data_IF_511735624051
#
_entry.id   IF_511735624051
#
_cell.length_a   1.000
_cell.length_b   1.000
_cell.length_c   1.000
_cell.angle_alpha   90.00
_cell.angle_beta   90.00
_cell.angle_gamma   90.00
#
_symmetry.space_group_name_H-M   'P 1'
#
loop_
_entity.id
_entity.type
_entity.pdbx_description
1 polymer ?
#
# COMPACT_ATOMS: atom_id res chain seq x y z
N UNK A 1 -18.89 21.69 -16.97
CA UNK A 1 -17.82 22.30 -16.80
C UNK A 1 -17.07 21.02 -17.96
N UNK A 2 -15.21 21.32 -18.23
CA UNK A 2 -14.77 20.16 -19.20
C UNK A 2 -14.09 19.37 -17.73
N UNK A 3 -13.91 18.25 -18.34
CA UNK A 3 -13.23 16.94 -17.34
C UNK A 3 -11.90 17.72 -17.04
N UNK A 4 -11.54 17.19 -15.89
CA UNK A 4 -10.48 17.88 -16.07
C UNK A 4 -9.33 16.92 -16.16
N UNK A 5 -8.60 17.37 -16.93
CA UNK A 5 -6.90 16.01 -16.93
C UNK A 5 -6.14 16.03 -15.75
N UNK A 6 -6.75 15.69 -15.17
CA UNK A 6 -5.72 15.56 -13.62
C UNK A 6 -4.29 15.44 -14.08
N UNK A 7 -3.73 16.11 -12.85
CA UNK A 7 -2.11 15.94 -12.86
C UNK A 7 -1.71 16.12 -11.40
N UNK A 8 -1.60 14.92 -10.78
CA UNK A 8 -2.27 14.61 -9.60
C UNK A 8 -0.30 14.69 -8.56
N UNK A 9 -0.28 15.09 -7.40
CA UNK A 9 1.04 15.86 -6.59
C UNK A 9 1.00 14.93 -5.42
N UNK A 10 1.85 14.47 -4.76
CA UNK A 10 1.50 13.64 -3.52
C UNK A 10 1.54 15.09 -2.51
N UNK A 11 1.29 15.01 -1.44
CA UNK A 11 0.56 16.45 -0.45
C UNK A 11 0.52 15.65 1.24
N UNK A 12 1.36 15.95 1.63
CA UNK A 12 0.71 15.78 2.90
C UNK A 12 1.49 14.58 3.73
N UNK A 13 3.02 14.52 3.30
CA UNK A 13 3.46 13.34 3.27
C UNK A 13 4.25 13.06 4.73
N UNK A 14 3.96 12.05 5.23
CA UNK A 14 4.32 12.11 6.60
C UNK A 14 5.02 10.46 6.75
N UNK A 15 6.06 10.10 7.19
CA UNK A 15 6.77 8.86 7.50
C UNK A 15 6.76 8.13 8.39
N UNK A 16 7.06 7.11 8.61
CA UNK A 16 6.59 6.43 9.48
C UNK A 16 6.78 4.89 9.60
N UNK A 17 5.99 4.34 10.04
CA UNK A 17 6.34 2.60 10.23
C UNK A 17 4.37 1.88 10.09
N UNK A 18 4.70 1.07 9.08
CA UNK A 18 3.46 -0.19 9.32
C UNK A 18 3.79 -0.37 10.23
N UNK A 19 2.83 -1.01 11.45
CA UNK A 19 2.73 -1.95 12.76
C UNK A 19 2.39 -2.69 12.40
N UNK A 20 2.40 -4.13 12.19
CA UNK A 20 1.71 -5.56 12.45
C UNK A 20 1.27 -6.35 14.35
N UNK A 21 0.09 -6.57 14.38
CA UNK A 21 -0.07 -6.66 15.47
C UNK A 21 -1.03 -7.87 15.76
N UNK A 22 -0.96 -8.63 17.13
CA UNK A 22 -1.35 -10.08 17.22
C UNK A 22 -1.77 -9.74 18.50
N UNK A 23 -3.27 -9.98 18.80
CA UNK A 23 -3.61 -10.32 20.33
C UNK A 23 -3.24 -11.95 20.39
N UNK A 24 -2.53 -12.26 21.91
CA UNK A 24 -2.47 -13.35 22.46
C UNK A 24 -3.54 -14.49 23.21
N UNK A 25 -4.49 -13.39 23.10
CA UNK A 25 -5.90 -14.50 23.63
C UNK A 25 -6.66 -15.02 22.69
N UNK A 26 -7.12 -14.14 21.64
CA UNK A 26 -8.35 -14.15 20.71
C UNK A 26 -7.75 -14.63 19.26
N UNK A 27 -6.01 -14.33 19.10
CA UNK A 27 -5.78 -14.40 17.63
C UNK A 27 -6.04 -13.05 17.28
N UNK A 28 -6.53 -12.10 17.34
CA UNK A 28 -7.22 -11.16 16.06
C UNK A 28 -5.25 -10.25 16.21
N UNK A 29 -6.24 -9.59 14.47
CA UNK A 29 -4.67 -9.16 13.75
C UNK A 29 -5.40 -7.97 13.92
N UNK A 30 -4.24 -6.48 13.97
CA UNK A 30 -4.69 -5.42 13.19
C UNK A 30 -3.12 -4.79 13.33
N UNK A 31 -3.42 -3.56 11.81
CA UNK A 31 -2.56 -2.53 12.03
C UNK A 31 -2.78 -1.24 11.50
N UNK A 32 -1.38 -0.80 12.21
CA UNK A 32 -1.86 0.68 12.08
C UNK A 32 -0.25 1.52 11.71
N UNK A 33 -0.23 2.70 11.34
CA UNK A 33 0.43 3.85 11.38
C UNK A 33 1.39 4.37 12.39
N UNK A 34 2.14 3.99 12.74
CA UNK A 34 2.91 4.59 13.79
C UNK A 34 4.25 5.95 12.73
N UNK A 35 4.01 6.90 13.00
CA UNK A 35 4.91 8.26 12.81
C UNK A 35 5.79 8.72 13.47
N UNK A 36 5.75 8.08 14.72
CA UNK A 36 7.06 8.26 15.88
C UNK A 36 7.95 7.60 16.40
N UNK A 37 7.09 6.44 16.71
CA UNK A 37 7.25 5.07 17.14
C UNK A 37 7.73 4.20 16.53
N UNK A 38 9.39 3.53 16.78
CA UNK A 38 9.16 2.31 16.37
C UNK A 38 8.83 1.22 17.12
N UNK A 39 8.04 0.92 17.31
CA UNK A 39 7.07 -0.34 18.44
C UNK A 39 8.53 -1.44 17.88
N UNK A 40 8.38 -1.43 19.26
CA UNK A 40 10.02 -2.91 19.28
C UNK A 40 9.23 -3.91 19.08
N UNK A 41 9.64 -5.20 18.18
CA UNK A 41 9.09 -6.25 17.32
C UNK A 41 9.02 -7.27 18.81
N UNK A 42 8.41 -7.97 19.21
CA UNK A 42 7.91 -8.89 20.46
C UNK A 42 7.89 -7.91 21.52
N UNK A 43 7.33 -6.66 21.75
CA UNK A 43 6.65 -6.19 23.24
C UNK A 43 4.89 -6.29 23.35
N UNK A 44 4.70 -6.26 23.76
CA UNK A 44 3.19 -6.37 24.75
C UNK A 44 2.97 -5.34 25.42
N UNK A 45 1.74 -4.89 25.37
CA UNK A 45 0.99 -4.60 26.05
C UNK A 45 -0.81 -5.07 26.02
N UNK A 46 -1.16 -4.21 27.35
CA UNK A 46 -2.69 -4.76 27.54
C UNK A 46 -3.53 -3.42 27.68
N UNK A 47 -4.54 -4.07 26.55
CA UNK A 47 -5.37 -2.57 25.80
C UNK A 47 -6.92 -3.66 25.89
N UNK A 48 -7.89 -2.78 27.04
CA UNK A 48 -9.00 -3.00 27.38
C UNK A 48 -8.92 -5.00 28.07
N UNK A 49 -9.62 -5.83 26.99
CA UNK A 49 -9.29 -7.14 27.43
C UNK A 49 -8.38 -8.03 26.54
N UNK A 50 -7.68 -7.46 25.57
CA UNK A 50 -6.57 -7.83 25.14
C UNK A 50 -4.93 -7.55 25.39
N UNK A 51 -4.72 -8.37 24.82
CA UNK A 51 -3.02 -8.58 25.22
C UNK A 51 -1.97 -8.28 23.91
N UNK A 52 -1.92 -7.41 23.45
CA UNK A 52 -1.51 -6.90 22.21
C UNK A 52 0.21 -7.17 22.08
N UNK A 53 0.65 -7.45 21.17
CA UNK A 53 2.07 -8.26 20.90
C UNK A 53 2.21 -7.62 18.82
N UNK A 54 3.42 -7.00 18.92
CA UNK A 54 4.25 -6.55 17.53
C UNK A 54 4.66 -7.79 17.41
N UNK A 55 4.03 -8.18 16.10
CA UNK A 55 4.74 -9.08 15.21
C UNK A 55 6.02 -8.78 14.80
N UNK A 56 5.49 -7.17 13.65
CA UNK A 56 6.06 -7.21 12.64
C UNK A 56 5.85 -5.60 12.40
N UNK A 57 7.33 -4.67 12.04
CA UNK A 57 7.11 -3.83 11.46
C UNK A 57 8.00 -3.49 10.15
N UNK A 58 7.11 -2.15 9.22
CA UNK A 58 7.75 -1.81 8.55
C UNK A 58 7.86 -0.28 8.38
N UNK A 59 8.99 0.13 7.66
CA UNK A 59 8.92 1.41 6.76
C UNK A 59 8.47 1.78 5.76
N UNK A 60 7.42 2.68 6.15
CA UNK A 60 6.24 3.02 5.30
C UNK A 60 6.23 5.04 5.41
N UNK A 61 5.53 5.56 4.46
CA UNK A 61 4.60 6.83 4.58
C UNK A 61 3.53 6.65 4.41
N UNK A 62 2.21 8.23 4.82
CA UNK A 62 1.25 7.95 4.39
C UNK A 62 1.01 9.73 3.51
N UNK A 63 0.60 9.45 2.64
CA UNK A 63 0.50 10.72 1.56
C UNK A 63 -1.41 10.84 1.18
N UNK A 64 -1.56 12.13 0.92
CA UNK A 64 -2.67 12.45 0.00
C UNK A 64 -2.13 12.89 -1.01
N UNK A 65 -3.14 12.52 -2.34
CA UNK A 65 -3.30 13.28 -3.73
C UNK A 65 -3.59 14.79 -3.90
N UNK A 66 -3.44 15.31 -4.44
CA UNK A 66 -3.85 16.70 -5.21
C UNK A 66 -3.39 17.02 -6.02
N UNK A 67 -4.71 17.07 -6.93
CA UNK A 67 -4.85 17.70 -8.78
C UNK A 67 -3.60 19.34 -8.78
N UNK A 68 -3.06 19.47 -9.08
CA UNK A 68 -1.96 20.55 -9.80
C UNK A 68 -3.12 21.60 -10.23
N UNK A 69 -4.07 21.13 -11.18
CA UNK A 69 -4.82 21.79 -12.10
C UNK A 69 -6.16 22.12 -11.51
N UNK A 70 -6.99 21.49 -10.79
CA UNK A 70 -8.47 22.05 -10.13
C UNK A 70 -8.13 21.58 -8.61
N UNK A 71 -6.92 21.72 -8.06
CA UNK A 71 -6.99 21.62 -6.44
C UNK A 71 -7.87 20.49 -5.64
N UNK A 72 -8.12 19.63 -6.63
CA UNK A 72 -9.11 18.76 -5.88
C UNK A 72 -8.16 17.48 -4.89
N UNK A 73 -8.43 17.42 -3.80
CA UNK A 73 -7.78 16.73 -3.08
C UNK A 73 -8.37 15.69 -3.12
N UNK A 74 -7.26 14.23 -2.79
CA UNK A 74 -8.28 12.69 -2.53
C UNK A 74 -7.27 12.31 -1.14
N UNK A 75 -7.88 11.63 -0.51
CA UNK A 75 -7.27 11.60 0.94
C UNK A 75 -6.88 9.80 0.68
N UNK A 76 -6.23 9.89 1.52
CA UNK A 76 -5.54 8.06 1.85
C UNK A 76 -4.69 7.91 2.86
N UNK A 77 -6.04 8.21 3.98
CA UNK A 77 -5.59 8.23 5.49
C UNK A 77 -5.45 6.17 5.76
N UNK A 78 -6.30 5.99 4.97
CA UNK A 78 -6.56 4.39 5.41
C UNK A 78 -5.65 3.78 4.28
N UNK A 79 -4.55 4.11 3.23
CA UNK A 79 -3.73 3.95 2.17
C UNK A 79 -2.43 3.46 3.82
N UNK A 80 -2.04 1.82 3.85
CA UNK A 80 -0.70 1.44 4.28
C UNK A 80 0.31 1.00 3.67
N UNK A 81 -0.02 0.70 2.16
CA UNK A 81 1.25 0.10 1.36
C UNK A 81 0.89 -0.59 -0.32
N UNK A 82 1.46 -0.61 -0.95
CA UNK A 82 1.36 -1.82 -2.30
C UNK A 82 1.73 -2.98 -1.93
N UNK A 83 1.06 -4.34 -1.99
CA UNK A 83 2.06 -5.05 -2.15
C UNK A 83 1.63 -6.33 -3.65
N UNK A 84 2.78 -6.34 -4.18
CA UNK A 84 3.05 -7.13 -4.89
C UNK A 84 2.68 -8.51 -5.41
N UNK A 85 1.88 -9.37 -5.88
CA UNK A 85 1.77 -10.22 -5.71
C UNK A 85 2.47 -11.26 -6.67
N UNK A 86 3.32 -12.32 -6.17
CA UNK A 86 4.21 -13.27 -6.63
C UNK A 86 3.99 -14.39 -7.39
N UNK A 87 2.10 -14.60 -7.40
CA UNK A 87 1.86 -16.10 -7.58
C UNK A 87 1.47 -16.51 -6.54
N UNK A 88 0.43 -16.79 -5.30
CA UNK A 88 0.15 -17.12 -4.44
C UNK A 88 -1.22 -18.29 -4.67
N UNK A 89 -2.13 -18.48 -5.34
CA UNK A 89 -2.98 -19.67 -5.50
C UNK A 89 -3.39 -19.57 -6.77
N UNK A 90 -4.02 -20.60 -7.11
CA UNK A 90 -4.31 -20.89 -9.12
C UNK A 90 -5.69 -20.42 -9.41
N UNK A 91 -6.50 -19.63 -8.23
CA UNK A 91 -7.76 -19.61 -8.14
C UNK A 91 -7.91 -18.22 -7.66
N UNK A 92 -6.76 -17.25 -7.31
CA UNK A 92 -6.36 -16.30 -6.85
C UNK A 92 -7.25 -14.64 -8.04
N UNK A 93 -8.11 -14.11 -7.86
CA UNK A 93 -8.48 -13.32 -9.04
C UNK A 93 -7.24 -12.21 -8.98
N UNK A 94 -6.26 -11.95 -8.32
CA UNK A 94 -5.03 -10.94 -8.34
C UNK A 94 -4.15 -11.39 -9.52
N UNK A 95 -3.80 -12.69 -8.83
CA UNK A 95 -2.59 -13.77 -10.04
C UNK A 95 -3.13 -14.00 -11.92
N UNK A 96 -4.67 -14.04 -11.58
CA UNK A 96 -5.36 -13.90 -13.09
C UNK A 96 -5.58 -12.70 -13.49
N UNK A 97 -5.91 -11.49 -13.28
CA UNK A 97 -5.79 -10.68 -13.25
C UNK A 97 -4.38 -9.71 -13.82
N UNK A 98 -3.13 -10.98 -13.14
CA UNK A 98 -2.05 -10.25 -13.44
C UNK A 98 -1.54 -10.74 -14.97
N UNK A 99 -1.58 -12.42 -14.68
CA UNK A 99 -0.93 -12.65 -15.88
C UNK A 99 -1.91 -12.00 -17.24
N UNK A 100 -3.40 -11.77 -17.07
CA UNK A 100 -3.85 -11.51 -18.39
C UNK A 100 -3.08 -9.64 -18.83
N UNK A 101 -2.52 -9.03 -17.80
CA UNK A 101 -1.79 -7.58 -17.99
C UNK A 101 -0.35 -7.69 -17.92
N UNK A 102 0.34 -9.20 -17.65
CA UNK A 102 1.80 -9.17 -17.77
C UNK A 102 1.72 -8.92 -19.74
N UNK A 103 0.83 -10.09 -20.46
CA UNK A 103 0.70 -9.53 -22.21
C UNK A 103 0.58 -8.72 -22.85
N UNK A 104 0.17 -7.19 -21.99
CA UNK A 104 0.15 -5.76 -21.89
C UNK A 104 1.68 -4.82 -21.50
N UNK A 105 2.44 -5.76 -20.88
CA UNK A 105 3.68 -5.25 -20.07
C UNK A 105 3.21 -4.00 -19.00
N UNK A 106 2.30 -4.87 -18.56
CA UNK A 106 1.66 -4.00 -17.14
C UNK A 106 1.82 -4.10 -15.92
N UNK A 107 2.23 -3.62 -14.85
CA UNK A 107 2.82 -4.08 -13.38
C UNK A 107 1.32 -3.90 -13.05
N UNK A 108 0.83 -5.26 -11.96
CA UNK A 108 -0.18 -5.49 -10.80
C UNK A 108 0.59 -4.92 -9.49
N UNK A 109 -0.05 -3.56 -9.02
CA UNK A 109 -0.10 -3.48 -7.68
C UNK A 109 -1.20 -4.07 -6.58
N UNK A 110 -1.44 -4.68 -5.89
CA UNK A 110 -2.22 -4.49 -4.77
C UNK A 110 -2.39 -3.44 -3.91
N UNK A 111 -3.26 -2.08 -3.70
CA UNK A 111 -3.13 -1.34 -2.35
C UNK A 111 -4.34 -1.93 -1.48
N UNK A 112 -3.33 -1.84 -0.22
CA UNK A 112 -3.60 -2.60 1.16
C UNK A 112 -4.60 -1.42 1.89
N UNK A 113 -5.29 -1.66 3.03
CA UNK A 113 -5.65 -0.69 4.36
C UNK A 113 -4.79 -1.48 5.40
N UNK A 114 -5.56 -1.07 6.13
CA UNK A 114 -5.22 -1.29 7.71
C UNK A 114 -6.71 -2.37 8.16
N UNK A 115 -5.89 -3.31 9.30
CA UNK A 115 -6.59 -4.19 9.85
C UNK A 115 -7.57 -3.85 10.71
N UNK A 116 -8.52 -4.41 11.71
CA UNK A 116 -9.67 -5.11 10.95
C UNK A 116 -10.28 -4.04 10.10
N UNK A 117 -10.60 -4.49 9.42
CA UNK A 117 -11.80 -3.63 8.32
C UNK A 117 -12.84 -3.08 9.27
N UNK A 118 -12.96 -2.26 9.09
CA UNK A 118 -14.90 -1.23 8.88
C UNK A 118 -15.00 -1.51 7.67
N UNK A 119 -16.04 -2.78 7.28
CA UNK A 119 -16.68 -3.18 6.57
C UNK A 119 -16.88 -2.57 5.47
N UNK A 120 -17.01 -0.75 5.13
CA UNK A 120 -17.15 0.00 4.21
C UNK A 120 -15.75 0.75 4.11
N UNK A 121 -14.61 0.34 4.28
CA UNK A 121 -13.19 0.88 3.76
C UNK A 121 -12.68 -0.02 3.08
N UNK A 122 -13.16 0.02 2.10
CA UNK A 122 -12.31 -0.29 1.13
C UNK A 122 -11.65 0.49 -0.61
N UNK A 123 -11.35 0.67 -1.18
CA UNK A 123 -10.61 1.99 -2.13
C UNK A 123 -11.77 2.19 -2.82
N UNK A 124 -12.50 2.95 -2.83
CA UNK A 124 -13.52 3.08 -4.48
C UNK A 124 -12.62 2.51 -5.42
N UNK A 125 -13.13 2.21 -6.67
CA UNK A 125 -12.83 2.70 -7.91
C UNK A 125 -12.39 3.46 -8.63
N UNK A 126 -12.61 4.86 -8.30
CA UNK A 126 -12.52 5.60 -8.44
C UNK A 126 -10.95 6.41 -7.77
N UNK A 127 -10.96 6.13 -5.99
CA UNK A 127 -9.46 6.02 -5.43
C UNK A 127 -8.58 5.83 -5.91
N UNK A 128 -8.66 3.96 -6.82
CA UNK A 128 -7.51 3.19 -6.79
C UNK A 128 -7.85 3.56 -8.46
N UNK A 129 -8.31 4.33 -9.19
CA UNK A 129 -8.47 4.79 -10.48
C UNK A 129 -7.42 6.48 -10.64
N UNK A 130 -7.26 6.86 -9.82
CA UNK A 130 -6.57 8.28 -9.16
C UNK A 130 -4.77 8.07 -8.96
N UNK A 131 -4.77 6.28 -8.30
CA UNK A 131 -3.17 5.99 -8.09
C UNK A 131 -3.14 5.62 -8.77
N UNK A 132 -3.74 5.13 -10.00
CA UNK A 132 -3.06 4.12 -11.21
C UNK A 132 -2.84 5.45 -12.09
N UNK A 133 -3.06 6.84 -11.87
CA UNK A 133 -3.09 7.93 -13.21
C UNK A 133 -2.13 8.27 -12.33
N UNK A 134 -1.68 8.76 -11.04
CA UNK A 134 -0.46 8.88 -10.14
C UNK A 134 0.58 8.37 -10.95
N UNK A 135 0.48 6.88 -10.41
CA UNK A 135 1.75 6.15 -10.86
C UNK A 135 2.46 6.25 -12.69
N UNK A 136 0.94 6.25 -13.65
CA UNK A 136 1.46 6.63 -15.35
C UNK A 136 1.83 7.75 -15.98
N UNK A 137 1.33 8.92 -14.95
CA UNK A 137 1.46 10.09 -15.43
C UNK A 137 2.72 10.51 -16.00
N UNK A 138 3.53 9.66 -15.22
CA UNK A 138 5.24 10.39 -15.08
C UNK A 138 5.59 9.02 -16.30
N UNK A 139 5.05 7.70 -16.48
CA UNK A 139 5.84 6.82 -17.10
C UNK A 139 5.02 6.85 -18.42
N UNK A 140 6.76 6.18 -19.17
CA UNK A 140 6.23 6.16 -20.99
C UNK A 140 5.57 4.60 -20.89
N UNK A 141 4.42 4.63 -21.00
CA UNK A 141 3.58 4.01 -21.32
C UNK A 141 3.14 3.11 -22.31
N UNK A 142 3.86 3.56 -23.31
CA UNK A 142 4.60 2.98 -24.16
C UNK A 142 4.91 1.47 -24.38
N UNK A 143 5.89 1.36 -23.20
CA UNK A 143 7.18 0.67 -22.57
C UNK A 143 6.28 0.22 -21.54
N UNK A 144 6.10 0.52 -20.34
CA UNK A 144 5.28 -0.24 -19.32
C UNK A 144 3.69 0.45 -18.40
N UNK A 145 2.86 -0.10 -17.99
CA UNK A 145 2.14 0.80 -17.30
C UNK A 145 2.10 -0.13 -15.55
N UNK A 146 1.63 0.51 -14.92
CA UNK A 146 1.14 0.21 -13.62
C UNK A 146 -0.51 -0.23 -13.40
N UNK A 147 -1.49 -0.89 -13.19
CA UNK A 147 -2.65 -1.18 -12.56
C UNK A 147 -2.76 -1.41 -11.12
N UNK A 148 -3.25 -0.77 -10.43
CA UNK A 148 -3.84 -0.64 -9.10
C UNK A 148 -4.82 -1.35 -8.47
N UNK A 149 -5.16 -2.26 -8.18
CA UNK A 149 -6.32 -3.05 -7.59
C UNK A 149 -6.27 -3.11 -6.27
N UNK A 150 -7.88 -3.44 -5.87
CA UNK A 150 -7.81 -3.55 -4.17
C UNK A 150 -7.56 -5.17 -3.58
N UNK A 151 -6.78 -4.83 -2.32
CA UNK A 151 -6.71 -6.30 -1.88
C UNK A 151 -8.27 -7.05 -1.49
N UNK A 152 -9.41 -6.55 -2.19
CA UNK A 152 -10.83 -7.02 -1.64
C UNK A 152 -10.45 -8.26 -2.93
N UNK A 153 -9.69 -8.51 -3.74
CA UNK A 153 -9.94 -9.53 -4.67
C UNK A 153 -8.77 -10.68 -4.44
N UNK A 154 -8.25 -10.70 -2.77
CA UNK A 154 -7.95 -11.89 -2.09
C UNK A 154 -8.48 -12.18 -0.87
N UNK A 155 -8.96 -13.35 -1.12
CA UNK A 155 -10.37 -14.07 0.00
C UNK A 155 -9.81 -14.73 0.92
N UNK A 156 -8.38 -14.93 0.88
CA UNK A 156 -7.53 -15.67 2.15
C UNK A 156 -6.13 -15.04 2.36
N UNK A 157 -5.92 -13.97 3.41
CA UNK A 157 -5.04 -12.84 3.04
C UNK A 157 -3.70 -14.11 3.93
N UNK A 158 -4.16 -14.92 4.68
CA UNK A 158 -3.17 -15.56 5.45
C UNK A 158 -2.01 -16.59 4.33
N UNK A 159 -3.12 -16.83 3.24
CA UNK A 159 -2.27 -17.72 2.22
C UNK A 159 -1.94 -16.66 0.95
N UNK A 160 -1.81 -15.54 0.97
CA UNK A 160 -1.28 -14.47 0.41
C UNK A 160 0.03 -14.32 0.56
N UNK A 161 1.21 -14.85 -0.74
CA UNK A 161 2.38 -14.70 -0.82
C UNK A 161 2.71 -13.73 -1.67
N UNK A 162 2.81 -12.54 -1.33
CA UNK A 162 3.48 -11.25 -2.03
C UNK A 162 3.79 -10.43 -1.11
N UNK A 163 5.30 -9.11 -1.71
CA UNK A 163 5.61 -8.23 -1.14
C UNK A 163 5.56 -7.37 -0.66
N UNK A 164 5.41 -6.68 0.30
CA UNK A 164 4.93 -5.79 0.39
C UNK A 164 6.22 -4.70 0.10
N UNK A 165 5.77 -3.83 -0.77
CA UNK A 165 6.69 -2.77 -1.63
C UNK A 165 7.39 -2.07 -0.31
N UNK A 166 8.33 -1.98 -0.03
CA UNK A 166 8.61 -1.16 1.40
C UNK A 166 10.20 -0.40 0.29
N UNK A 167 10.35 0.90 0.90
CA UNK A 167 10.99 1.30 0.63
C UNK A 167 12.60 1.45 1.41
N UNK A 168 13.86 0.87 1.27
CA UNK A 168 14.74 0.98 2.24
C UNK A 168 15.33 1.96 2.32
N UNK A 169 15.13 2.54 3.23
CA UNK A 169 16.08 4.06 3.87
C UNK A 169 15.52 5.16 3.92
N UNK A 170 14.13 5.09 3.67
CA UNK A 170 13.09 6.15 3.85
C UNK A 170 13.54 7.00 4.59
N UNK A 171 13.80 6.76 6.18
CA UNK A 171 13.83 6.79 7.49
C UNK A 171 15.26 7.74 7.36
N UNK A 172 16.68 7.13 6.61
CA UNK A 172 17.81 7.40 6.52
C UNK A 172 17.74 9.16 6.58
N UNK A 173 18.94 9.67 7.43
CA UNK A 173 19.17 10.90 7.27
C UNK A 173 20.61 11.02 5.98
N UNK A 174 21.15 10.17 5.95
CA UNK A 174 22.37 10.02 4.86
C UNK A 174 21.84 9.45 3.48
N UNK A 175 21.68 10.67 2.33
CA UNK A 175 21.54 10.29 1.25
C UNK A 175 21.90 9.29 0.69
N UNK A 176 20.92 7.91 -0.41
CA UNK A 176 21.70 7.17 -1.01
C UNK A 176 22.80 7.45 -1.36
N UNK A 177 23.95 6.54 -1.37
CA UNK A 177 24.91 6.39 -1.84
C UNK A 177 24.87 5.88 -3.43
N UNK A 178 24.62 6.56 -4.68
CA UNK A 178 24.19 6.41 -5.92
C UNK A 178 23.14 5.11 -6.11
N UNK A 179 22.36 5.65 -7.62
CA UNK A 179 21.39 4.07 -7.80
C UNK A 179 22.34 2.96 -8.06
N UNK A 180 22.19 2.09 -7.39
CA UNK A 180 22.57 0.35 -8.00
C UNK A 180 22.42 0.74 -9.75
N UNK A 181 23.29 0.61 -10.65
CA UNK A 181 22.60 0.50 -12.32
C UNK A 181 22.37 -0.58 -12.52
N UNK A 182 20.84 -0.01 -12.95
CA UNK A 182 20.20 -1.28 -13.56
C UNK A 182 20.99 -2.52 -14.57
N UNK A 183 21.56 -3.30 -14.24
CA UNK A 183 22.65 -4.44 -14.55
C UNK A 183 21.31 -5.20 -15.89
#
# INVERSE_FOLDING_TARGET
MPECQHLWEMINIQFGFVVFEKCSHCNGLRTYFSPKDHPIVGDAYLEGEHTWRCMENAQSFQFDLRCAKCNRVEKYDDFMGFLYCTGCLPDCQVDIIQKKLETQKTWVLVAFSFFPRKEKDSFSPERLKILEDYFNQRRDTSRSRVAILSYDLIEDFSRCKGEFIHDVGMLSLEPPKERKPLL
#
